data_IF_595959974947
#
_entry.id   IF_595959974947
#
_cell.length_a   1.000
_cell.length_b   1.000
_cell.length_c   1.000
_cell.angle_alpha   90.00
_cell.angle_beta   90.00
_cell.angle_gamma   90.00
#
_symmetry.space_group_name_H-M   'P 1'
#
loop_
_entity.id
_entity.type
_entity.pdbx_description
1 polymer ?
#
# COMPACT_ATOMS: atom_id res chain seq x y z
N UNK A 1 0.86 0.23 16.11
CA UNK A 1 1.75 -0.68 15.51
C UNK A 1 1.03 -1.98 14.63
N UNK A 2 0.97 -1.59 13.95
CA UNK A 2 -0.32 -2.88 12.85
C UNK A 2 1.03 -4.09 12.13
N UNK A 3 0.72 -4.82 12.89
CA UNK A 3 1.42 -6.30 12.73
C UNK A 3 0.41 -6.80 11.97
N UNK A 4 0.53 -6.66 10.51
CA UNK A 4 -0.19 -7.58 9.37
C UNK A 4 -0.51 -8.71 9.59
N UNK A 5 0.86 -9.79 10.14
CA UNK A 5 1.01 -11.20 10.41
C UNK A 5 -0.10 -11.16 12.00
N UNK A 6 -1.12 -10.29 12.58
CA UNK A 6 -1.80 -10.12 13.09
C UNK A 6 -3.34 -10.27 13.13
N UNK A 7 -3.13 -9.67 12.12
CA UNK A 7 -4.57 -9.31 10.87
C UNK A 7 -4.52 -10.79 10.37
N UNK A 8 -3.59 -11.12 9.57
CA UNK A 8 -3.23 -12.22 9.05
C UNK A 8 -3.85 -13.89 10.27
N UNK A 9 -3.21 -13.99 10.65
CA UNK A 9 -3.20 -14.63 12.13
C UNK A 9 -4.61 -14.97 12.41
N UNK A 10 -5.34 -13.66 12.50
CA UNK A 10 -6.70 -13.79 13.20
C UNK A 10 -7.61 -14.34 11.99
N UNK A 11 -7.31 -14.01 10.63
CA UNK A 11 -8.17 -14.09 9.45
C UNK A 11 -8.11 -15.92 9.58
N UNK A 12 -7.13 -16.41 9.62
CA UNK A 12 -6.33 -17.89 9.41
C UNK A 12 -6.97 -18.69 10.89
N UNK A 13 -6.56 -18.51 12.26
CA UNK A 13 -7.30 -18.99 12.82
C UNK A 13 -8.64 -18.94 13.48
N UNK A 14 -9.44 -18.25 12.50
CA UNK A 14 -10.59 -17.91 12.79
C UNK A 14 -11.59 -18.95 11.49
N UNK A 15 -11.15 -19.39 10.98
CA UNK A 15 -11.54 -20.14 10.00
C UNK A 15 -11.81 -21.37 10.75
N UNK A 16 -12.68 -21.69 11.45
CA UNK A 16 -12.97 -22.93 12.27
C UNK A 16 -14.22 -23.00 11.16
N UNK A 17 -13.53 -24.32 10.79
CA UNK A 17 -14.63 -25.68 10.23
C UNK A 17 -15.33 -26.40 11.61
N UNK A 18 -16.33 -25.62 11.22
CA UNK A 18 -17.64 -26.35 11.89
C UNK A 18 -18.22 -27.66 11.07
N UNK A 19 -17.54 -28.42 11.74
CA UNK A 19 -17.88 -30.34 11.34
C UNK A 19 -18.86 -30.75 12.29
N UNK A 20 -20.28 -30.23 12.24
CA UNK A 20 -21.53 -30.65 12.17
C UNK A 20 -22.40 -31.75 11.64
N UNK A 21 -21.39 -33.02 11.76
CA UNK A 21 -22.44 -33.65 10.78
C UNK A 21 -24.01 -33.46 11.19
N UNK A 22 -25.10 -33.13 9.86
CA UNK A 22 -24.04 -34.32 8.44
C UNK A 22 -23.51 -32.82 7.50
N UNK A 23 -22.86 -31.73 7.78
CA UNK A 23 -22.47 -30.93 7.04
C UNK A 23 -21.03 -30.83 7.35
N UNK A 24 -20.09 -31.25 6.31
CA UNK A 24 -18.72 -30.83 6.39
C UNK A 24 -18.69 -29.74 5.61
N UNK A 25 -17.89 -29.11 6.23
CA UNK A 25 -17.18 -27.29 6.52
C UNK A 25 -16.20 -27.26 5.67
N UNK A 26 -15.31 -28.22 5.55
CA UNK A 26 -14.07 -28.22 4.37
C UNK A 26 -13.89 -28.31 3.40
N UNK A 27 -14.88 -30.26 3.06
CA UNK A 27 -15.10 -30.14 2.03
C UNK A 27 -16.26 -29.19 0.97
N UNK A 28 -17.01 -28.49 2.22
CA UNK A 28 -17.50 -27.40 0.92
C UNK A 28 -17.02 -26.24 0.91
N UNK A 29 -15.60 -25.71 1.63
CA UNK A 29 -14.74 -24.67 1.09
C UNK A 29 -13.90 -25.17 0.14
N UNK A 30 -13.44 -26.64 0.07
CA UNK A 30 -12.48 -26.98 -1.06
C UNK A 30 -13.42 -26.95 -1.99
N UNK A 31 -14.97 -27.21 -2.19
CA UNK A 31 -15.41 -27.14 -3.47
C UNK A 31 -16.13 -25.75 -3.90
N UNK A 32 -15.76 -25.25 -3.03
CA UNK A 32 -16.17 -23.68 -3.45
C UNK A 32 -14.67 -23.22 -3.92
N UNK A 33 -13.95 -23.14 -3.23
CA UNK A 33 -12.52 -22.51 -4.03
C UNK A 33 -12.31 -23.21 -5.31
N UNK A 34 -12.42 -24.76 -5.74
CA UNK A 34 -12.79 -25.21 -7.02
C UNK A 34 -13.10 -24.75 -8.31
N UNK A 35 -14.68 -24.04 -7.55
CA UNK A 35 -15.32 -23.57 -8.43
C UNK A 35 -14.73 -22.32 -9.06
N UNK A 36 -13.97 -21.72 -7.89
CA UNK A 36 -13.49 -20.00 -8.08
C UNK A 36 -12.07 -20.66 -8.59
N UNK A 37 -11.87 -22.02 -9.05
CA UNK A 37 -10.34 -21.68 -10.03
C UNK A 37 -9.31 -21.56 -9.20
N UNK A 38 -9.25 -21.08 -7.86
CA UNK A 38 -8.35 -21.00 -7.11
C UNK A 38 -7.65 -22.20 -6.10
N UNK A 39 -8.05 -23.81 -6.56
CA UNK A 39 -7.64 -24.50 -6.09
C UNK A 39 -7.51 -25.43 -7.25
N UNK A 40 -6.54 -26.39 -7.49
CA UNK A 40 -6.50 -27.13 -8.47
C UNK A 40 -7.81 -28.51 -8.11
N UNK A 41 -8.05 -29.28 -9.83
CA UNK A 41 -9.12 -30.75 -9.84
C UNK A 41 -8.41 -31.63 -8.67
N UNK A 42 -6.97 -31.72 -8.57
CA UNK A 42 -6.56 -32.67 -7.80
C UNK A 42 -7.13 -33.10 -5.99
N UNK A 43 -7.64 -31.41 -5.67
CA UNK A 43 -8.04 -31.72 -4.09
C UNK A 43 -9.54 -32.24 -4.62
N UNK A 44 -9.40 -33.49 -3.85
CA UNK A 44 -10.74 -34.61 -3.68
C UNK A 44 -12.05 -33.45 -3.62
N UNK A 45 -12.78 -33.45 -4.69
CA UNK A 45 -13.62 -33.42 -5.10
C UNK A 45 -15.11 -34.31 -4.73
N UNK A 46 -15.76 -33.99 -4.13
CA UNK A 46 -17.01 -35.46 -3.94
C UNK A 46 -18.26 -34.86 -4.00
N UNK A 47 -18.98 -33.22 -3.96
CA UNK A 47 -20.23 -33.11 -4.48
C UNK A 47 -20.09 -31.86 -5.25
N UNK A 48 -21.25 -31.46 -6.21
CA UNK A 48 -21.63 -29.57 -6.22
C UNK A 48 -22.12 -28.63 -4.88
N UNK A 49 -22.03 -28.22 -5.33
CA UNK A 49 -22.01 -26.95 -4.08
C UNK A 49 -23.78 -26.50 -3.66
N UNK A 50 -23.91 -26.76 -3.01
CA UNK A 50 -25.39 -27.08 -2.74
C UNK A 50 -25.52 -25.62 -1.79
N UNK A 51 -27.13 -25.29 -1.45
CA UNK A 51 -27.46 -23.74 -1.05
C UNK A 51 -27.25 -23.71 0.48
N UNK A 52 -26.68 -24.73 1.24
CA UNK A 52 -26.52 -24.90 2.21
C UNK A 52 -24.97 -24.89 2.54
N UNK A 53 -24.26 -25.22 1.46
CA UNK A 53 -22.81 -24.86 2.15
C UNK A 53 -22.50 -23.32 1.31
N UNK A 54 -23.31 -22.60 0.33
CA UNK A 54 -23.13 -21.49 0.04
C UNK A 54 -23.66 -20.40 1.35
N UNK A 55 -24.74 -20.65 1.69
CA UNK A 55 -25.29 -20.30 3.33
C UNK A 55 -23.74 -20.47 4.58
N UNK A 56 -23.42 -21.38 4.44
CA UNK A 56 -22.27 -21.75 5.48
C UNK A 56 -20.93 -20.55 4.86
N UNK A 57 -20.45 -20.83 3.56
CA UNK A 57 -19.40 -19.72 3.09
C UNK A 57 -19.70 -18.17 3.60
N UNK A 58 -20.80 -17.93 3.15
CA UNK A 58 -21.20 -16.28 3.89
C UNK A 58 -21.38 -15.96 5.05
N UNK A 59 -21.74 -17.00 5.61
CA UNK A 59 -21.52 -16.91 7.25
C UNK A 59 -20.31 -16.64 7.65
N UNK A 60 -19.34 -17.97 7.64
CA UNK A 60 -18.12 -17.70 7.92
C UNK A 60 -17.32 -16.38 7.17
N UNK A 61 -17.20 -16.24 5.48
CA UNK A 61 -17.20 -14.78 5.27
C UNK A 61 -17.23 -13.51 6.47
N UNK A 62 -18.25 -13.33 6.89
CA UNK A 62 -19.34 -12.49 7.46
C UNK A 62 -18.26 -12.96 8.85
N UNK A 63 -18.66 -13.68 9.66
CA UNK A 63 -17.83 -13.91 11.37
C UNK A 63 -16.05 -13.42 10.71
N UNK A 64 -15.32 -13.94 9.74
CA UNK A 64 -13.81 -13.90 9.67
C UNK A 64 -13.58 -12.68 9.28
N UNK A 65 -14.59 -11.62 8.51
CA UNK A 65 -14.55 -10.06 8.52
C UNK A 65 -14.93 -9.22 9.92
N UNK A 66 -15.84 -9.64 10.63
CA UNK A 66 -16.13 -9.30 12.09
C UNK A 66 -15.22 -9.63 12.91
N UNK A 67 -14.26 -10.61 12.93
CA UNK A 67 -12.87 -10.86 14.08
C UNK A 67 -12.03 -9.80 12.92
N UNK A 68 -11.43 -9.49 12.09
CA UNK A 68 -10.97 -8.78 11.72
C UNK A 68 -10.71 -7.28 12.08
N UNK A 69 -12.25 -6.73 11.91
CA UNK A 69 -12.71 -5.38 12.51
C UNK A 69 -12.13 -5.29 13.80
N UNK A 70 -13.00 -6.40 15.00
CA UNK A 70 -12.79 -6.14 16.62
C UNK A 70 -11.21 -6.29 16.40
N UNK A 71 -10.48 -6.68 15.56
CA UNK A 71 -8.69 -6.75 15.81
C UNK A 71 -8.21 -5.68 15.51
N UNK A 72 -9.18 -4.98 14.18
CA UNK A 72 -8.50 -3.57 14.02
C UNK A 72 -9.03 -2.51 14.91
N UNK A 73 -10.38 -2.30 15.75
CA UNK A 73 -11.02 -1.76 16.37
C UNK A 73 -9.69 -1.65 18.26
N UNK A 74 -9.47 -2.98 18.19
CA UNK A 74 -8.47 -2.96 19.60
C UNK A 74 -7.10 -2.12 19.20
N UNK A 75 -6.66 -1.41 18.13
CA UNK A 75 -5.45 -0.88 17.52
C UNK A 75 -6.04 0.46 17.61
N UNK A 76 -5.59 1.41 18.78
CA UNK A 76 -5.87 2.89 18.56
C UNK A 76 -5.93 3.71 17.15
N UNK A 77 -4.77 3.51 16.86
CA UNK A 77 -4.58 4.25 15.30
C UNK A 77 -5.12 3.74 14.05
N UNK A 78 -6.00 2.29 13.91
CA UNK A 78 -6.90 1.75 12.73
C UNK A 78 -8.63 1.86 13.21
N UNK A 79 -8.62 1.81 14.38
CA UNK A 79 -9.96 1.64 14.98
C UNK A 79 -10.87 2.67 14.33
N UNK A 80 -10.47 3.84 13.72
CA UNK A 80 -11.19 5.10 13.11
C UNK A 80 -11.51 4.50 11.40
N UNK A 81 -10.76 3.80 11.19
CA UNK A 81 -10.42 3.29 9.86
C UNK A 81 -10.92 1.82 9.41
N UNK A 82 -11.03 0.80 10.45
CA UNK A 82 -11.53 -0.43 10.91
C UNK A 82 -12.84 -0.59 9.87
N UNK A 83 -14.08 0.27 9.20
CA UNK A 83 -14.98 -0.70 8.38
C UNK A 83 -14.43 -0.49 6.80
N UNK A 84 -13.93 0.66 6.61
CA UNK A 84 -13.22 1.47 5.77
C UNK A 84 -12.26 -0.11 5.26
N UNK A 85 -11.35 -0.84 6.15
CA UNK A 85 -10.22 -1.69 6.29
C UNK A 85 -11.13 -3.14 5.37
N UNK A 86 -12.13 -3.11 6.54
CA UNK A 86 -12.96 -4.18 6.20
C UNK A 86 -14.35 -4.39 5.15
N UNK A 87 -14.41 -3.20 4.47
CA UNK A 87 -15.02 -3.12 3.26
C UNK A 87 -14.58 -3.41 2.08
N UNK A 88 -12.98 -2.54 1.96
CA UNK A 88 -12.02 -2.96 1.08
C UNK A 88 -12.14 -4.98 0.88
N UNK A 89 -11.49 -5.64 2.01
CA UNK A 89 -11.37 -6.89 2.48
C UNK A 89 -12.48 -7.35 1.87
N UNK A 90 -13.61 -7.02 1.77
CA UNK A 90 -14.91 -7.65 1.15
C UNK A 90 -14.81 -7.53 -0.82
N UNK A 91 -14.70 -6.26 -0.97
CA UNK A 91 -14.40 -6.26 -2.30
C UNK A 91 -13.42 -6.95 -2.91
N UNK A 92 -11.95 -7.28 -2.39
CA UNK A 92 -10.92 -8.02 -2.90
C UNK A 92 -11.02 -9.34 -2.38
N UNK A 93 -12.13 -9.83 -2.24
CA UNK A 93 -11.88 -11.70 -2.13
C UNK A 93 -10.69 -11.81 -0.96
N UNK A 94 -10.73 -11.30 -0.13
CA UNK A 94 -9.85 -11.49 0.95
C UNK A 94 -9.94 -12.95 2.10
N UNK A 95 -11.25 -13.39 1.68
CA UNK A 95 -11.69 -14.38 2.40
C UNK A 95 -11.35 -15.62 1.48
N UNK A 96 -11.39 -15.54 0.23
CA UNK A 96 -11.43 -16.62 -0.59
C UNK A 96 -9.89 -17.17 -0.41
N UNK A 97 -9.00 -16.44 -0.39
CA UNK A 97 -7.61 -16.66 -0.17
C UNK A 97 -7.36 -17.22 1.22
N UNK A 98 -8.01 -16.75 2.52
CA UNK A 98 -7.81 -17.36 3.70
C UNK A 98 -7.93 -18.75 3.57
N UNK A 99 -9.37 -18.86 3.23
CA UNK A 99 -10.11 -20.34 2.81
C UNK A 99 -8.75 -21.02 2.13
N UNK A 100 -8.06 -20.48 1.05
CA UNK A 100 -7.06 -21.28 0.70
C UNK A 100 -6.10 -21.29 1.41
N UNK A 101 -5.30 -20.76 2.27
CA UNK A 101 -4.09 -21.00 3.37
C UNK A 101 -4.75 -21.88 3.99
N UNK A 102 -5.75 -21.89 4.73
CA UNK A 102 -6.67 -22.95 5.43
C UNK A 102 -6.54 -23.71 5.41
N UNK A 103 -7.38 -24.04 3.83
CA UNK A 103 -7.23 -25.53 3.44
C UNK A 103 -5.87 -26.09 3.20
N UNK A 104 -4.90 -25.53 2.58
CA UNK A 104 -3.50 -26.03 2.14
C UNK A 104 -2.69 -26.38 3.25
N UNK A 105 -3.12 -25.73 4.34
CA UNK A 105 -2.44 -26.17 5.88
C UNK A 105 -2.86 -27.67 6.48
N UNK A 106 -3.63 -28.32 5.77
CA UNK A 106 -4.17 -29.39 6.43
C UNK A 106 -3.86 -30.85 6.22
N UNK A 107 -3.16 -31.66 6.36
CA UNK A 107 -2.64 -33.02 6.12
C UNK A 107 -2.74 -33.89 4.27
N UNK A 108 -3.97 -33.48 4.33
CA UNK A 108 -4.42 -34.68 3.53
C UNK A 108 -5.01 -34.08 1.50
N UNK A 109 -4.14 -34.09 1.30
CA UNK A 109 -4.35 -33.66 -0.33
C UNK A 109 -3.42 -34.69 -1.38
N UNK A 110 -3.84 -35.01 -2.42
CA UNK A 110 -3.23 -36.12 -3.15
C UNK A 110 -2.03 -34.86 -4.21
N UNK A 111 -1.27 -33.80 -3.57
CA UNK A 111 -0.42 -32.85 -3.78
C UNK A 111 0.60 -33.14 -3.45
N UNK A 112 1.87 -33.07 -3.88
CA UNK A 112 3.05 -33.15 -3.52
C UNK A 112 3.22 -32.23 -2.28
N UNK A 113 4.11 -32.36 -1.20
CA UNK A 113 4.10 -31.41 -0.14
C UNK A 113 5.16 -30.46 -0.91
N UNK A 114 6.29 -30.11 -2.01
CA UNK A 114 6.12 -28.77 -2.66
C UNK A 114 5.82 -27.88 -2.73
N UNK A 115 4.32 -28.51 -4.03
CA UNK A 115 3.10 -27.73 -4.68
C UNK A 115 2.35 -27.13 -3.35
N UNK A 116 2.35 -28.11 -2.36
CA UNK A 116 1.50 -27.65 -1.30
C UNK A 116 1.87 -26.79 -0.40
N UNK A 117 2.98 -26.29 -0.42
CA UNK A 117 3.77 -25.54 0.39
C UNK A 117 4.10 -23.95 -0.55
N UNK A 118 4.36 -24.24 -1.54
CA UNK A 118 4.46 -23.22 -2.76
C UNK A 118 3.13 -22.28 -2.52
N UNK A 119 2.10 -22.98 -3.00
CA UNK A 119 0.65 -22.47 -3.05
C UNK A 119 0.22 -21.86 -2.00
N UNK A 120 0.70 -22.87 -0.51
CA UNK A 120 0.08 -21.69 0.72
C UNK A 120 0.92 -20.83 0.86
N UNK A 121 2.19 -20.56 0.69
CA UNK A 121 2.92 -19.41 0.78
C UNK A 121 2.61 -18.06 -0.24
N UNK A 122 2.18 -18.69 -1.34
CA UNK A 122 1.86 -17.84 -2.63
C UNK A 122 0.02 -17.04 -2.03
N UNK A 123 -0.52 -18.38 -1.03
CA UNK A 123 -1.87 -17.86 -1.00
C UNK A 123 -1.80 -16.43 0.91
N UNK A 124 -0.47 -16.78 1.46
CA UNK A 124 -0.22 -15.75 2.58
C UNK A 124 0.26 -14.53 2.01
N UNK A 125 0.89 -14.51 1.14
CA UNK A 125 1.25 -13.63 0.49
C UNK A 125 0.82 -12.63 -0.19
N UNK A 126 -0.33 -13.35 -0.51
CA UNK A 126 -1.47 -12.70 -1.06
C UNK A 126 -2.84 -11.85 -0.57
N UNK A 127 -2.51 -12.81 0.95
CA UNK A 127 -3.56 -12.03 2.23
C UNK A 127 -2.62 -10.80 3.01
N UNK A 128 -1.22 -11.25 2.86
CA UNK A 128 -0.55 -9.68 3.75
C UNK A 128 -0.72 -8.48 2.32
N UNK A 129 -0.59 -8.92 1.14
CA UNK A 129 -0.76 -7.86 -0.15
C UNK A 129 -2.67 -7.36 -0.23
N UNK A 130 -3.03 -8.12 0.11
CA UNK A 130 -5.04 -7.71 0.46
C UNK A 130 -4.55 -6.51 1.85
N UNK A 131 -4.62 -7.18 2.72
CA UNK A 131 -4.30 -6.38 3.66
C UNK A 131 -3.57 -5.12 3.74
N UNK A 132 -2.49 -5.27 3.24
CA UNK A 132 -1.81 -3.90 3.26
C UNK A 132 -2.41 -2.79 2.13
N UNK A 133 -2.76 -3.57 1.30
CA UNK A 133 -3.71 -2.42 0.50
C UNK A 133 -4.90 -1.73 0.87
N UNK A 134 -5.50 -2.47 1.85
CA UNK A 134 -6.68 -2.91 2.58
C UNK A 134 -6.36 -0.89 3.11
N UNK A 135 -4.94 -1.18 4.24
CA UNK A 135 -5.11 -0.23 5.62
C UNK A 135 -4.46 0.79 4.50
N UNK A 136 -3.49 0.74 3.46
CA UNK A 136 -3.02 2.00 3.13
C UNK A 136 -3.71 2.79 2.14
N UNK A 137 -5.30 2.31 1.47
CA UNK A 137 -6.63 2.85 0.91
C UNK A 137 -7.39 3.48 1.72
N UNK A 138 -7.17 3.01 3.28
CA UNK A 138 -8.14 3.35 4.29
C UNK A 138 -7.49 4.45 5.60
N UNK A 139 -6.19 3.69 6.11
CA UNK A 139 -5.70 4.79 6.69
C UNK A 139 -4.77 5.64 6.25
N UNK A 140 -4.39 5.24 5.49
CA UNK A 140 -3.11 6.08 5.01
C UNK A 140 -3.80 7.82 4.13
N UNK A 141 -4.76 7.96 3.57
CA UNK A 141 -5.63 8.59 2.82
C UNK A 141 -5.39 10.19 3.76
N UNK A 142 -5.62 10.19 4.82
CA UNK A 142 -6.05 11.28 5.43
C UNK A 142 -4.83 11.89 5.65
N UNK A 143 -3.61 11.27 6.43
CA UNK A 143 -2.14 10.98 6.45
C UNK A 143 -1.46 11.80 5.47
N UNK A 144 -1.57 11.19 4.23
CA UNK A 144 -0.67 11.90 3.06
C UNK A 144 -1.64 13.09 2.71
N UNK A 145 -3.00 13.16 2.86
CA UNK A 145 -3.61 14.42 2.60
C UNK A 145 -3.30 15.98 3.23
N UNK A 146 -2.97 15.29 4.96
CA UNK A 146 -2.51 16.28 5.53
C UNK A 146 -1.03 17.04 5.48
N UNK A 147 -0.52 16.02 4.80
CA UNK A 147 1.27 15.91 4.21
C UNK A 147 0.69 17.16 3.26
N UNK A 148 -0.01 16.85 2.19
CA UNK A 148 -0.19 17.70 0.93
C UNK A 148 -0.64 19.26 1.79
N UNK A 149 -1.55 19.62 2.83
CA UNK A 149 -1.97 20.65 3.50
C UNK A 149 -0.95 21.13 3.95
N UNK A 150 -0.19 20.52 4.40
CA UNK A 150 1.61 20.86 4.92
C UNK A 150 2.52 21.58 4.06
N UNK A 151 2.66 21.10 2.90
CA UNK A 151 3.09 21.38 1.81
C UNK A 151 2.65 22.52 1.38
N UNK A 152 1.20 23.14 1.07
CA UNK A 152 0.84 24.10 0.22
C UNK A 152 0.89 24.97 1.55
N UNK A 153 0.83 25.27 2.60
CA UNK A 153 0.13 26.13 3.77
C UNK A 153 1.75 26.89 4.21
N UNK A 154 3.07 26.48 3.86
CA UNK A 154 4.21 27.01 4.20
C UNK A 154 4.25 27.19 5.92
N UNK A 155 3.55 26.44 6.72
CA UNK A 155 3.48 26.61 8.16
C UNK A 155 3.93 25.65 8.45
N UNK A 156 4.44 24.88 8.51
CA UNK A 156 5.40 24.00 8.92
C UNK A 156 7.02 23.74 8.71
N UNK A 157 7.41 24.81 7.95
CA UNK A 157 8.72 24.90 7.51
C UNK A 157 9.79 26.21 8.38
N UNK A 158 9.96 26.45 9.09
CA UNK A 158 11.37 27.03 9.50
C UNK A 158 12.63 26.72 8.44
N UNK A 159 12.09 26.08 7.67
CA UNK A 159 13.10 24.70 6.74
C UNK A 159 13.86 26.32 5.94
N UNK A 160 15.73 26.20 6.51
CA UNK A 160 16.57 26.92 5.59
C UNK A 160 15.91 27.13 4.27
N UNK A 161 15.55 28.62 3.91
CA UNK A 161 15.37 28.99 2.09
C UNK A 161 16.45 28.51 1.49
N UNK A 162 16.00 27.52 0.42
CA UNK A 162 16.52 26.86 -0.41
C UNK A 162 17.63 28.20 -0.81
N UNK A 163 19.07 28.46 -1.61
CA UNK A 163 19.63 29.14 -1.54
C UNK A 163 19.07 29.74 -2.81
N UNK A 164 19.62 30.95 -3.12
CA UNK A 164 18.98 31.34 -4.92
C UNK A 164 19.23 30.46 -5.85
N UNK A 165 20.70 29.67 -5.72
CA UNK A 165 21.17 29.25 -6.90
C UNK A 165 20.39 27.75 -6.80
N UNK A 166 20.02 27.11 -5.50
CA UNK A 166 19.49 25.77 -5.48
C UNK A 166 17.87 26.05 -6.12
N UNK A 167 17.14 27.46 -5.71
CA UNK A 167 16.00 27.54 -6.11
C UNK A 167 15.76 27.89 -7.85
N UNK A 168 17.07 28.38 -8.11
CA UNK A 168 17.22 28.63 -9.35
C UNK A 168 17.44 27.12 -10.17
N UNK A 169 18.23 26.36 -10.02
CA UNK A 169 18.73 25.09 -10.58
C UNK A 169 17.34 24.26 -10.69
N UNK A 170 16.32 24.14 -9.31
CA UNK A 170 15.43 23.20 -9.17
C UNK A 170 14.08 23.62 -10.35
N UNK A 171 14.08 25.12 -10.07
CA UNK A 171 12.66 25.64 -11.40
C UNK A 171 13.33 25.38 -12.40
N UNK A 172 14.31 25.32 -12.87
CA UNK A 172 15.43 25.26 -14.26
C UNK A 172 14.72 23.50 -14.84
N UNK A 173 15.27 22.89 -13.47
CA UNK A 173 14.65 21.56 -14.10
C UNK A 173 13.40 21.26 -14.08
N UNK A 174 12.77 21.59 -13.31
CA UNK A 174 11.41 21.07 -13.74
C UNK A 174 10.67 22.10 -15.22
N UNK A 175 10.99 23.37 -15.83
CA UNK A 175 10.86 23.60 -16.99
C UNK A 175 11.27 22.64 -17.95
N UNK A 176 12.36 22.37 -17.73
CA UNK A 176 13.54 21.55 -19.07
C UNK A 176 12.74 20.21 -19.13
N UNK A 177 12.50 19.50 -18.11
CA UNK A 177 11.41 17.96 -18.06
C UNK A 177 10.36 18.59 -18.04
N UNK A 178 9.31 19.35 -17.88
CA UNK A 178 8.25 19.67 -18.46
C UNK A 178 7.45 18.65 -17.00
N UNK A 179 7.53 18.54 -16.05
CA UNK A 179 7.33 18.81 -14.67
C UNK A 179 5.88 19.63 -14.20
N UNK A 180 5.61 20.63 -14.91
CA UNK A 180 4.98 21.39 -14.60
C UNK A 180 4.23 22.14 -15.88
N UNK A 181 2.77 22.27 -16.17
CA UNK A 181 2.20 22.59 -17.04
C UNK A 181 2.33 24.33 -17.03
N UNK A 182 3.38 24.70 -17.94
CA UNK A 182 4.13 25.86 -17.86
C UNK A 182 2.60 26.78 -19.02
N UNK A 183 2.06 25.80 -19.40
CA UNK A 183 0.56 26.75 -20.14
C UNK A 183 -0.10 27.44 -18.47
N UNK A 184 -0.86 26.51 -17.97
CA UNK A 184 -1.52 26.67 -16.36
C UNK A 184 -0.54 27.35 -15.90
N UNK A 185 0.78 27.36 -15.15
CA UNK A 185 1.12 27.81 -14.17
C UNK A 185 2.59 28.38 -14.82
N UNK A 186 2.73 29.62 -14.17
CA UNK A 186 3.29 31.03 -14.75
C UNK A 186 5.01 30.42 -14.00
N UNK A 187 5.97 30.15 -14.29
CA UNK A 187 7.16 29.69 -13.39
C UNK A 187 8.18 30.22 -14.30
N UNK A 188 8.82 31.19 -13.90
CA UNK A 188 10.32 31.85 -14.08
C UNK A 188 10.92 30.80 -13.83
N UNK A 189 11.89 30.90 -14.54
CA UNK A 189 13.07 29.94 -13.96
C UNK A 189 13.93 30.73 -13.01
N UNK A 190 14.54 32.19 -13.47
CA UNK A 190 14.97 33.13 -12.24
C UNK A 190 14.71 33.90 -12.61
N UNK A 191 13.86 34.33 -11.22
CA UNK A 191 13.12 35.48 -10.74
C UNK A 191 13.63 36.03 -10.05
N UNK A 192 14.68 35.52 -9.44
CA UNK A 192 15.93 36.89 -8.55
C UNK A 192 16.78 37.45 -9.29
N UNK A 193 17.14 37.37 -11.23
CA UNK A 193 18.18 37.49 -11.49
C UNK A 193 19.36 37.26 -11.26
N UNK A 194 19.57 36.12 -10.86
CA UNK A 194 21.07 35.61 -10.61
C UNK A 194 22.12 35.64 -11.66
N UNK A 195 23.16 35.36 -11.25
CA UNK A 195 24.24 35.54 -12.57
C UNK A 195 24.08 34.11 -12.30
N UNK A 196 23.78 33.22 -13.64
CA UNK A 196 23.84 31.98 -13.80
C UNK A 196 25.00 30.89 -14.75
N UNK A 197 26.19 31.98 -14.65
CA UNK A 197 27.30 31.80 -15.63
C UNK A 197 28.16 30.83 -15.05
N UNK A 198 28.01 30.20 -14.33
CA UNK A 198 28.64 29.08 -12.76
C UNK A 198 28.11 29.08 -11.80
N UNK A 199 27.16 28.48 -12.11
CA UNK A 199 25.97 28.03 -11.21
C UNK A 199 25.89 26.69 -11.98
N UNK A 200 25.98 25.61 -11.09
CA UNK A 200 26.33 23.72 -11.65
C UNK A 200 25.14 23.53 -11.27
N UNK A 201 24.15 23.42 -11.80
CA UNK A 201 22.99 22.82 -11.58
C UNK A 201 22.80 21.34 -11.25
N UNK A 202 23.27 20.52 -11.98
CA UNK A 202 23.78 19.00 -12.00
C UNK A 202 23.95 18.59 -10.40
N UNK A 203 24.85 19.24 -10.00
CA UNK A 203 25.54 19.06 -8.68
C UNK A 203 24.66 19.64 -7.79
N UNK A 204 23.98 20.69 -7.89
CA UNK A 204 23.07 21.17 -6.59
C UNK A 204 21.58 20.16 -6.70
N UNK A 205 21.27 20.14 -7.81
CA UNK A 205 20.32 19.29 -8.23
C UNK A 205 20.34 17.77 -8.00
N UNK A 206 21.57 17.00 -7.65
CA UNK A 206 21.61 15.87 -7.18
C UNK A 206 21.58 15.58 -5.55
N UNK A 207 22.16 17.03 -5.32
CA UNK A 207 21.98 16.88 -3.54
C UNK A 207 20.89 16.78 -3.25
N UNK A 208 20.26 17.47 -3.80
CA UNK A 208 18.93 17.40 -3.29
C UNK A 208 18.08 16.35 -3.67
N UNK A 209 17.83 15.71 -4.65
CA UNK A 209 17.64 14.14 -5.01
C UNK A 209 18.09 13.30 -3.70
N UNK A 210 19.00 13.04 -3.56
CA UNK A 210 19.80 12.58 -1.94
C UNK A 210 18.66 12.84 -1.08
N UNK A 211 18.88 14.28 -0.75
CA UNK A 211 18.19 14.18 0.74
C UNK A 211 16.37 13.88 0.75
N UNK A 212 15.88 13.79 -0.83
CA UNK A 212 14.56 13.73 -0.92
C UNK A 212 14.57 11.93 -0.39
N UNK A 213 15.43 11.44 -1.16
CA UNK A 213 15.82 10.13 -1.22
C UNK A 213 15.87 9.45 -0.04
N UNK A 214 16.35 10.42 1.24
CA UNK A 214 17.02 9.73 2.11
C UNK A 214 15.45 10.20 3.00
N UNK A 215 14.85 11.31 2.91
CA UNK A 215 13.78 11.16 4.13
C UNK A 215 12.15 10.04 3.17
N UNK A 216 12.31 9.64 2.11
CA UNK A 216 11.76 8.72 1.59
C UNK A 216 11.91 7.38 2.54
N UNK A 217 13.22 6.88 2.37
CA UNK A 217 13.69 5.97 3.16
C UNK A 217 13.33 5.78 4.67
N UNK A 218 13.32 7.31 5.26
CA UNK A 218 13.51 7.38 6.35
C UNK A 218 11.98 6.84 7.16
N UNK A 219 10.73 7.95 6.11
CA UNK A 219 9.80 7.39 6.26
C UNK A 219 9.05 6.45 6.06
N UNK A 220 9.41 5.24 5.21
CA UNK A 220 9.09 4.16 4.49
C UNK A 220 9.29 3.27 5.82
N UNK A 221 10.16 3.66 6.80
CA UNK A 221 10.93 2.56 7.53
C UNK A 221 10.23 3.27 8.94
N UNK A 222 9.44 4.06 9.22
CA UNK A 222 8.50 4.16 10.09
C UNK A 222 7.28 3.51 9.48
N UNK A 223 6.83 3.41 8.45
CA UNK A 223 5.41 1.99 8.17
C UNK A 223 6.01 0.91 8.58
N UNK A 224 7.39 0.29 8.19
CA UNK A 224 7.51 -1.22 8.53
C UNK A 224 8.34 -1.04 10.21
N UNK A 225 6.94 -1.57 11.09
CA UNK A 225 7.40 -1.79 12.29
C UNK A 225 6.77 -2.71 13.07
N UNK A 226 7.67 -4.02 12.80
CA UNK A 226 7.85 -5.17 13.65
C UNK A 226 8.84 -5.45 13.83
N UNK A 227 9.03 -5.03 15.40
CA UNK A 227 10.58 -5.03 16.16
C UNK A 227 10.73 -6.91 16.16
N UNK A 228 9.81 -7.47 16.02
CA UNK A 228 9.75 -8.82 16.10
C UNK A 228 10.12 -9.73 15.11
N UNK A 229 10.01 -9.36 13.64
CA UNK A 229 10.61 -10.08 12.66
C UNK A 229 11.48 -9.60 11.71
N UNK A 230 12.39 -10.16 11.10
CA UNK A 230 13.75 -9.57 10.59
C UNK A 230 13.42 -8.93 8.76
N UNK A 231 12.20 -8.60 8.68
CA UNK A 231 11.80 -7.46 7.50
C UNK A 231 12.42 -6.24 7.98
N UNK A 232 13.67 -6.40 8.03
CA UNK A 232 14.00 -4.80 7.59
C UNK A 232 14.02 -4.15 6.14
N UNK A 233 13.29 -3.02 5.63
CA UNK A 233 13.13 -3.07 4.43
C UNK A 233 13.92 -2.12 4.21
N UNK A 234 14.89 -2.83 3.15
CA UNK A 234 16.56 -2.53 2.68
C UNK A 234 16.26 -0.92 2.04
N UNK A 235 17.10 0.19 2.37
CA UNK A 235 17.29 1.17 1.96
C UNK A 235 17.51 1.00 0.31
N UNK A 236 18.15 0.11 -0.09
CA UNK A 236 18.43 -0.11 -1.40
C UNK A 236 17.31 -0.52 -2.25
N UNK A 237 16.25 -1.28 -1.48
CA UNK A 237 14.98 -1.71 -2.23
C UNK A 237 14.15 -0.13 -2.23
N UNK A 238 13.99 0.40 -1.45
CA UNK A 238 13.29 1.43 -1.26
C UNK A 238 13.89 2.55 -2.40
N UNK A 239 15.13 2.59 -2.43
CA UNK A 239 15.80 3.60 -3.67
C UNK A 239 15.29 3.17 -4.82
N UNK A 240 15.22 2.00 -5.13
CA UNK A 240 15.18 1.21 -6.47
C UNK A 240 13.96 1.48 -6.85
N UNK A 241 12.81 0.73 -5.77
CA UNK A 241 11.57 1.82 -6.00
C UNK A 241 11.24 2.63 -6.06
N UNK A 242 11.81 3.96 -5.76
CA UNK A 242 11.77 5.72 -6.38
C UNK A 242 12.30 6.02 -7.33
N UNK A 243 13.38 5.09 -7.66
CA UNK A 243 14.29 5.32 -8.90
C UNK A 243 13.54 4.49 -10.18
N UNK A 244 12.66 3.32 -10.13
CA UNK A 244 12.18 2.71 -10.99
C UNK A 244 10.94 3.71 -11.48
N UNK A 245 10.16 3.69 -10.81
CA UNK A 245 8.90 4.73 -10.88
C UNK A 245 8.87 6.04 -10.73
N UNK A 246 10.21 6.81 -10.71
CA UNK A 246 10.29 8.26 -10.78
C UNK A 246 9.84 8.94 -9.50
N UNK A 247 9.42 8.81 -8.96
CA UNK A 247 8.52 8.90 -7.59
C UNK A 247 9.33 10.52 -7.11
N UNK A 248 10.56 10.56 -7.10
CA UNK A 248 11.43 12.00 -7.11
C UNK A 248 10.81 13.20 -7.78
N UNK A 249 10.54 12.96 -9.14
CA UNK A 249 10.44 13.78 -9.95
C UNK A 249 8.52 14.70 -9.93
N UNK A 250 8.10 13.69 -9.70
CA UNK A 250 6.68 13.59 -9.24
C UNK A 250 6.33 14.08 -8.01
N UNK A 251 7.39 13.90 -6.90
CA UNK A 251 7.05 14.83 -5.18
C UNK A 251 7.43 16.53 -5.74
N UNK A 252 8.41 16.33 -6.42
CA UNK A 252 9.12 18.19 -6.68
C UNK A 252 8.10 18.75 -7.35
N UNK A 253 7.55 18.15 -8.29
CA UNK A 253 5.96 18.74 -8.68
C UNK A 253 4.87 19.40 -7.74
N UNK A 254 4.62 18.26 -6.86
CA UNK A 254 3.73 18.47 -5.44
C UNK A 254 4.48 20.07 -4.91
N UNK A 255 5.80 19.56 -4.19
CA UNK A 255 6.26 20.56 -3.53
C UNK A 255 6.56 22.36 -4.17
N UNK A 256 6.29 22.12 -5.95
CA UNK A 256 6.63 23.77 -6.21
C UNK A 256 4.86 24.14 -6.46
N UNK A 257 3.96 23.65 -6.16
CA UNK A 257 2.81 24.03 -6.21
C UNK A 257 2.29 25.29 -5.51
N UNK A 258 2.94 25.08 -4.25
CA UNK A 258 2.94 25.83 -3.14
C UNK A 258 3.17 27.27 -4.25
N UNK A 259 4.08 27.62 -4.96
CA UNK A 259 4.55 28.78 -5.74
C UNK A 259 3.89 29.50 -6.59
N UNK A 260 2.38 28.74 -6.76
CA UNK A 260 1.72 29.43 -7.58
C UNK A 260 0.22 29.35 -6.78
N UNK A 261 -0.78 30.86 -7.21
CA UNK A 261 -2.01 31.31 -6.64
C UNK A 261 -2.87 30.72 -7.57
N UNK A 262 -3.20 29.07 -6.36
CA UNK A 262 -4.44 27.88 -7.05
C UNK A 262 -5.44 28.37 -6.25
N UNK A 263 -6.88 28.32 -7.23
CA UNK A 263 -7.98 28.10 -6.66
C UNK A 263 -7.99 26.88 -5.41
N UNK A 264 -9.42 26.88 -4.57
CA UNK A 264 -9.58 26.04 -3.97
C UNK A 264 -9.64 24.69 -4.30
N UNK A 265 -10.05 24.73 -5.64
CA UNK A 265 -10.68 23.81 -6.49
C UNK A 265 -9.32 22.78 -7.21
N UNK A 266 -8.46 23.87 -7.48
CA UNK A 266 -6.94 23.19 -8.20
C UNK A 266 -6.26 22.43 -6.92
N UNK A 267 -6.76 23.17 -5.90
CA UNK A 267 -5.75 22.29 -4.91
C UNK A 267 -6.22 21.18 -4.30
N UNK A 268 -7.85 20.90 -4.11
CA UNK A 268 -8.04 19.88 -4.21
C UNK A 268 -7.82 18.79 -5.01
N UNK A 269 -8.02 18.98 -6.54
CA UNK A 269 -7.39 18.30 -7.30
C UNK A 269 -6.17 17.84 -7.40
N UNK A 270 -5.23 18.55 -7.08
CA UNK A 270 -3.79 17.82 -6.71
C UNK A 270 -3.54 17.33 -5.72
N UNK A 271 -4.70 17.68 -4.27
CA UNK A 271 -4.05 17.07 -3.26
C UNK A 271 -4.98 15.42 -3.32
N UNK A 272 -5.88 15.38 -4.58
CA UNK A 272 -6.42 13.62 -4.69
C UNK A 272 -5.05 13.48 -5.92
N UNK A 273 -4.50 13.39 -6.39
CA UNK A 273 -3.38 13.05 -7.17
C UNK A 273 -2.54 12.87 -6.17
N UNK A 274 -1.74 13.64 -4.67
CA UNK A 274 -1.05 13.56 -4.53
C UNK A 274 -1.14 12.52 -3.41
N UNK A 275 -2.18 12.36 -3.03
CA UNK A 275 -2.91 10.89 -2.35
C UNK A 275 -2.27 9.92 -2.93
N UNK A 276 -3.02 9.79 -4.09
CA UNK A 276 -3.06 8.70 -5.58
C UNK A 276 -1.36 8.04 -4.77
N UNK A 277 -0.77 9.30 -5.73
CA UNK A 277 1.00 8.83 -5.54
C UNK A 277 1.69 8.54 -4.06
N UNK A 278 1.28 8.40 -3.27
CA UNK A 278 1.76 7.97 -1.95
C UNK A 278 0.80 7.12 -1.83
N UNK A 279 0.33 6.85 -2.11
CA UNK A 279 -0.35 5.21 -1.72
C UNK A 279 0.11 4.27 -2.85
N UNK A 280 0.29 4.78 -4.22
CA UNK A 280 0.70 3.47 -5.11
C UNK A 280 2.37 3.50 -4.82
N UNK A 281 2.77 4.44 -4.29
CA UNK A 281 4.42 4.41 -3.56
C UNK A 281 4.46 3.44 -2.41
N UNK A 282 3.75 3.42 -1.74
CA UNK A 282 4.01 2.71 -0.64
C UNK A 282 3.62 1.17 -0.64
N UNK A 283 2.59 1.29 -2.12
CA UNK A 283 2.20 -0.60 -2.08
C UNK A 283 2.81 -0.66 -3.02
N UNK A 284 4.04 -0.17 -3.65
CA UNK A 284 4.86 -0.93 -4.35
C UNK A 284 6.38 -1.00 -3.76
N UNK A 285 6.14 -0.20 -2.76
CA UNK A 285 7.36 -0.65 -1.79
C UNK A 285 7.56 -1.89 -0.89
N UNK A 286 6.27 -1.72 -0.16
CA UNK A 286 5.74 -2.88 0.46
C UNK A 286 5.57 -4.23 -0.46
N UNK A 287 5.15 -4.08 -1.44
CA UNK A 287 4.99 -5.38 -2.34
C UNK A 287 6.52 -5.73 -2.85
N UNK A 288 7.79 -5.08 -3.03
CA UNK A 288 8.69 -4.99 -3.66
C UNK A 288 9.94 -5.41 -2.71
N UNK A 289 10.16 -4.98 -1.66
CA UNK A 289 10.40 -4.49 -0.72
C UNK A 289 10.14 -5.72 0.51
N UNK A 290 8.67 -6.07 1.18
CA UNK A 290 8.60 -6.74 1.96
C UNK A 290 7.76 -8.27 1.50
N UNK A 291 7.18 -8.41 0.33
CA UNK A 291 6.72 -9.50 0.17
C UNK A 291 7.26 -10.04 -1.17
N UNK A 292 7.76 -9.88 -2.03
CA UNK A 292 8.44 -10.42 -3.34
C UNK A 292 9.95 -10.82 -2.60
#
# INVERSE_FOLDING_TARGET
>A
MISFAAILFVAISNISFLDCAPFDGKLCITNYLRNKELISDNFRAAQEITSSCLNFIKSTEMTTLLEVKNKLDEKEELKNSSECIVDRLKEVNFVDYAFKAQILSEENYDVTDGERIEEMTNAMQKLIELSGNAIIDCYFSDQFGAIFDSIMTNESQEDEELSDEDDYCVRKHIIEHKLIDTTKYILDANPKNLDTSSINCEDLYNNLVIKIKDQMVAGMKEIDIDESSSSNISDKCVLNVVDSYDYVNKLEYFDYLKEFELSSHDVEQEKEKFVHLMKDMTKMVMYKCVIE
#
